data_IF_914990045636
#
_entry.id   IF_914990045636
#
_cell.length_a   1.000
_cell.length_b   1.000
_cell.length_c   1.000
_cell.angle_alpha   90.00
_cell.angle_beta   90.00
_cell.angle_gamma   90.00
#
_symmetry.space_group_name_H-M   'P 1'
#
loop_
_entity.id
_entity.type
_entity.pdbx_description
1 polymer ?
#
# COMPACT_ATOMS: atom_id res chain seq x y z
N UNK A 1 46.25 -14.26 19.89
CA UNK A 1 45.59 -14.83 18.92
C UNK A 1 44.23 -14.47 18.78
N UNK A 2 43.48 -15.20 20.09
CA UNK A 2 41.60 -15.11 20.27
C UNK A 2 41.49 -13.88 20.09
N UNK A 3 41.91 -12.79 20.98
CA UNK A 3 41.12 -11.82 20.92
C UNK A 3 40.78 -10.83 19.85
N UNK A 4 42.58 -10.91 18.70
CA UNK A 4 42.12 -10.57 17.36
C UNK A 4 40.73 -11.41 16.34
N UNK A 5 40.63 -12.56 16.30
CA UNK A 5 40.04 -13.38 16.07
C UNK A 5 38.61 -12.58 16.21
N UNK A 6 38.18 -13.09 17.69
CA UNK A 6 36.45 -12.34 18.25
C UNK A 6 36.46 -10.48 17.83
N UNK A 7 37.54 -10.24 17.94
CA UNK A 7 37.16 -8.46 17.32
C UNK A 7 37.05 -8.63 15.60
N UNK A 8 37.36 -9.27 15.09
CA UNK A 8 37.58 -9.55 13.24
C UNK A 8 36.42 -10.04 13.20
N UNK A 9 35.68 -11.29 13.87
CA UNK A 9 34.50 -11.59 14.00
C UNK A 9 33.59 -10.80 13.96
N UNK A 10 33.32 -10.21 15.08
CA UNK A 10 32.23 -9.24 15.72
C UNK A 10 31.97 -8.02 14.96
N UNK A 11 33.28 -7.51 14.31
CA UNK A 11 33.55 -6.11 13.51
C UNK A 11 32.53 -6.45 11.83
N UNK A 12 32.92 -8.13 11.55
CA UNK A 12 32.13 -8.91 10.58
C UNK A 12 30.75 -8.58 10.57
N UNK A 13 29.86 -9.39 11.69
CA UNK A 13 28.34 -9.24 12.11
C UNK A 13 28.24 -7.96 11.98
N UNK A 14 28.84 -7.00 12.55
CA UNK A 14 28.13 -5.85 12.47
C UNK A 14 28.25 -4.83 11.03
N UNK A 15 29.46 -4.62 10.08
CA UNK A 15 29.54 -4.51 8.74
C UNK A 15 28.71 -5.06 7.98
N UNK A 16 28.46 -6.27 7.90
CA UNK A 16 28.29 -6.47 6.78
C UNK A 16 26.68 -7.05 6.47
N UNK A 17 25.77 -6.75 7.81
CA UNK A 17 24.27 -6.44 7.65
C UNK A 17 24.21 -5.00 6.66
N UNK A 18 25.08 -4.16 7.60
CA UNK A 18 25.05 -2.67 7.50
C UNK A 18 25.02 -2.32 5.78
N UNK A 19 26.14 -3.01 5.13
CA UNK A 19 26.85 -3.23 3.90
C UNK A 19 25.41 -3.76 2.98
N UNK A 20 25.09 -4.80 3.38
CA UNK A 20 24.51 -5.45 2.78
C UNK A 20 22.59 -4.66 2.56
N UNK A 21 22.45 -4.31 3.70
CA UNK A 21 21.49 -3.55 3.64
C UNK A 21 21.51 -2.47 2.32
N UNK A 22 22.62 -1.54 2.96
CA UNK A 22 22.68 -0.52 1.83
C UNK A 22 22.97 -0.51 0.54
N UNK A 23 23.56 -1.85 -0.02
CA UNK A 23 23.59 -2.24 -1.23
C UNK A 23 21.90 -2.65 -1.87
N UNK A 24 21.03 -3.10 -0.70
CA UNK A 24 19.62 -3.59 -1.15
C UNK A 24 18.91 -2.52 -1.54
N UNK A 25 19.44 -1.18 -0.49
CA UNK A 25 18.69 0.12 -0.47
C UNK A 25 18.41 0.47 -2.01
N UNK A 26 20.27 0.55 -2.37
CA UNK A 26 20.37 1.12 -3.58
C UNK A 26 20.45 0.52 -5.35
N UNK A 27 19.81 -0.96 -4.69
CA UNK A 27 19.82 -2.06 -6.14
C UNK A 27 18.15 -2.03 -6.16
N UNK A 28 17.42 -2.53 -5.17
CA UNK A 28 15.86 -2.94 -5.00
C UNK A 28 15.34 -1.87 -4.78
N UNK A 29 15.37 -0.39 -3.98
CA UNK A 29 14.50 0.06 -3.86
C UNK A 29 14.59 1.38 -4.51
N UNK A 30 15.46 2.08 -3.66
CA UNK A 30 16.04 3.18 -4.66
C UNK A 30 15.49 3.95 -6.03
N UNK A 31 15.65 3.03 -6.76
CA UNK A 31 15.51 2.77 -8.41
C UNK A 31 13.79 2.54 -8.39
N UNK A 32 12.88 2.74 -7.75
CA UNK A 32 11.45 2.51 -7.98
C UNK A 32 10.77 3.59 -7.06
N UNK A 33 11.62 4.41 -6.21
CA UNK A 33 11.44 5.78 -5.44
C UNK A 33 10.41 6.78 -6.48
N UNK A 34 10.75 7.02 -7.67
CA UNK A 34 10.48 7.92 -8.72
C UNK A 34 9.26 7.53 -8.98
N UNK A 35 8.99 6.22 -9.36
CA UNK A 35 7.98 5.93 -9.65
C UNK A 35 6.72 5.95 -8.58
N UNK A 36 7.33 5.43 -7.34
CA UNK A 36 6.21 5.69 -6.26
C UNK A 36 5.71 7.14 -5.91
N UNK A 37 6.43 8.18 -6.28
CA UNK A 37 6.37 9.59 -6.24
C UNK A 37 5.22 9.81 -7.12
N UNK A 38 5.35 9.02 -8.52
CA UNK A 38 4.27 8.88 -9.89
C UNK A 38 3.36 9.06 -9.17
N UNK A 39 2.91 7.20 -8.43
CA UNK A 39 1.85 6.87 -8.12
C UNK A 39 1.16 8.08 -6.69
N UNK A 40 2.14 8.22 -6.29
CA UNK A 40 1.63 9.15 -5.41
C UNK A 40 0.68 10.65 -5.31
N UNK A 41 1.85 10.91 -6.71
CA UNK A 41 0.95 12.13 -7.30
C UNK A 41 -0.82 12.11 -8.16
N UNK A 42 -0.09 11.03 -8.73
CA UNK A 42 -1.75 10.80 -9.88
C UNK A 42 -2.85 10.62 -8.96
N UNK A 43 -2.54 9.63 -7.62
CA UNK A 43 -3.40 9.14 -6.61
C UNK A 43 -4.24 10.59 -6.20
N UNK A 44 -3.33 11.14 -5.21
CA UNK A 44 -3.42 12.77 -5.01
C UNK A 44 -4.31 14.04 -5.95
N UNK A 45 -3.82 13.75 -6.99
CA UNK A 45 -4.99 14.03 -8.42
C UNK A 45 -6.06 13.93 -8.61
N UNK A 46 -6.14 12.48 -8.50
CA UNK A 46 -7.64 11.72 -8.88
C UNK A 46 -8.54 11.66 -7.59
N UNK A 47 -8.30 12.14 -6.11
CA UNK A 47 -9.10 12.43 -5.87
C UNK A 47 -9.27 13.62 -4.91
N UNK A 48 -8.93 14.45 -5.68
CA UNK A 48 -8.34 16.29 -5.21
C UNK A 48 -9.24 16.76 -4.54
N UNK A 49 -11.02 16.77 -4.94
CA UNK A 49 -11.85 17.36 -4.56
C UNK A 49 -12.59 16.49 -3.51
N UNK A 50 -12.37 15.26 -3.46
CA UNK A 50 -12.78 14.28 -2.22
C UNK A 50 -11.94 13.43 -1.59
N UNK A 51 -10.66 14.26 -1.44
CA UNK A 51 -9.60 13.80 -0.47
C UNK A 51 -10.16 13.47 1.18
N UNK A 52 -10.92 14.42 1.68
CA UNK A 52 -10.90 13.53 3.00
C UNK A 52 -12.19 12.96 3.31
N UNK A 53 -12.99 12.85 2.57
CA UNK A 53 -14.53 11.84 2.49
C UNK A 53 -13.68 10.43 2.20
N UNK A 54 -12.61 10.75 1.10
CA UNK A 54 -12.56 9.04 0.82
C UNK A 54 -11.27 8.60 1.83
N UNK A 55 -10.53 9.48 2.11
CA UNK A 55 -9.14 9.31 3.45
C UNK A 55 -10.17 8.69 4.75
N UNK A 56 -11.23 8.91 5.06
CA UNK A 56 -11.83 9.05 6.30
C UNK A 56 -12.24 7.31 6.15
N UNK A 57 -12.79 7.08 4.87
CA UNK A 57 -13.89 5.97 4.57
C UNK A 57 -12.44 4.92 4.61
N UNK A 58 -11.33 5.27 3.90
CA UNK A 58 -9.50 3.89 3.91
C UNK A 58 -9.40 3.94 5.29
N UNK A 59 -9.41 5.04 6.06
CA UNK A 59 -8.99 4.86 7.72
C UNK A 59 -9.58 3.98 8.45
N UNK A 60 -11.19 4.21 8.73
CA UNK A 60 -12.16 3.39 8.71
C UNK A 60 -11.99 2.12 8.74
N UNK A 61 -12.09 1.86 7.43
CA UNK A 61 -11.97 0.58 6.64
C UNK A 61 -10.59 -0.23 7.32
N UNK A 62 -9.13 0.32 7.11
CA UNK A 62 -8.45 -0.52 7.10
C UNK A 62 -6.93 0.26 8.19
N UNK A 63 -7.30 1.28 8.61
CA UNK A 63 -6.63 1.97 9.38
C UNK A 63 -5.23 2.47 8.88
N UNK A 64 -4.42 3.66 8.67
CA UNK A 64 -3.09 4.19 8.28
C UNK A 64 -2.18 3.35 8.14
N UNK A 65 -1.59 2.42 9.30
CA UNK A 65 -0.70 1.55 8.88
C UNK A 65 -1.08 0.35 7.69
N UNK A 66 -2.54 -0.29 8.03
CA UNK A 66 -3.17 -1.04 6.61
C UNK A 66 -2.86 -0.32 5.59
N UNK A 67 -3.25 0.63 5.52
CA UNK A 67 -2.83 1.68 4.07
C UNK A 67 -2.19 1.60 3.53
N UNK A 68 -0.53 2.06 4.40
CA UNK A 68 0.94 1.59 4.46
C UNK A 68 1.02 0.55 3.86
N UNK A 69 0.81 -0.51 4.87
CA UNK A 69 1.29 -1.42 4.22
C UNK A 69 0.65 -2.24 2.69
N UNK A 70 -0.57 -2.21 2.75
CA UNK A 70 -0.79 -2.27 1.62
C UNK A 70 -0.42 -1.98 0.23
N UNK A 71 -0.61 -0.73 0.23
CA UNK A 71 -0.20 -0.02 -0.73
C UNK A 71 1.20 -0.27 -1.13
N UNK A 72 1.95 0.36 -0.20
CA UNK A 72 3.77 -0.48 -0.58
C UNK A 72 3.85 -2.16 -0.84
N UNK A 73 3.06 -2.93 -0.29
CA UNK A 73 3.12 -4.46 -1.21
C UNK A 73 2.74 -4.60 -2.52
N UNK A 74 1.43 -3.70 -3.11
CA UNK A 74 0.97 -3.39 -3.73
C UNK A 74 1.94 -3.08 -4.95
N UNK A 75 2.59 -1.77 -4.95
CA UNK A 75 3.39 -1.31 -5.11
C UNK A 75 5.07 -2.00 -5.43
N UNK A 76 5.54 -2.73 -4.62
CA UNK A 76 6.41 -3.50 -4.90
C UNK A 76 5.89 -4.78 -5.67
N UNK A 77 4.82 -5.37 -5.40
CA UNK A 77 4.50 -6.51 -6.25
C UNK A 77 4.27 -6.11 -7.88
N UNK A 78 3.83 -5.20 -7.78
CA UNK A 78 3.86 -4.10 -9.89
C UNK A 78 5.01 -4.16 -9.95
N UNK A 79 5.89 -3.24 -9.09
CA UNK A 79 7.31 -2.79 -9.66
C UNK A 79 8.13 -3.36 -10.10
N UNK A 80 8.47 -4.87 -8.96
CA UNK A 80 9.66 -5.19 -8.88
C UNK A 80 9.33 -6.71 -9.19
N UNK A 81 8.21 -7.24 -8.26
CA UNK A 81 7.95 -9.27 -7.81
C UNK A 81 7.42 -9.40 -9.18
N UNK A 82 6.58 -8.89 -9.68
CA UNK A 82 6.43 -9.60 -10.85
C UNK A 82 7.27 -10.06 -12.02
N UNK A 83 8.22 -9.56 -12.07
CA UNK A 83 9.12 -10.01 -13.24
C UNK A 83 10.33 -11.00 -12.79
N UNK A 84 10.69 -10.93 -11.33
CA UNK A 84 11.43 -11.83 -10.78
C UNK A 84 11.18 -13.09 -10.24
N UNK A 85 10.29 -13.25 -10.03
CA UNK A 85 9.36 -14.76 -9.72
C UNK A 85 10.68 -15.62 -8.00
N UNK A 86 10.53 -14.52 -7.75
CA UNK A 86 10.94 -14.89 -6.39
C UNK A 86 10.91 -16.11 -5.41
N UNK A 87 11.74 -16.44 -4.55
CA UNK A 87 11.49 -17.69 -3.31
C UNK A 87 10.10 -16.81 -2.25
N UNK A 88 9.61 -17.52 -1.59
CA UNK A 88 8.78 -17.00 -0.92
C UNK A 88 9.25 -16.12 0.68
N UNK A 89 10.04 -17.01 1.35
CA UNK A 89 11.33 -15.92 1.85
C UNK A 89 11.88 -14.30 1.50
N UNK A 90 12.06 -14.51 0.27
CA UNK A 90 12.57 -13.47 -0.34
C UNK A 90 10.99 -12.24 -0.24
N UNK A 91 10.01 -12.74 -1.17
CA UNK A 91 8.44 -11.93 -1.05
C UNK A 91 8.60 -11.13 0.22
N UNK A 92 8.39 -11.86 1.98
CA UNK A 92 8.23 -11.59 2.41
C UNK A 92 9.39 -10.47 3.24
N UNK A 93 10.87 -10.97 2.92
CA UNK A 93 11.88 -10.56 3.62
C UNK A 93 11.82 -8.60 2.73
N UNK A 94 11.53 -8.61 1.55
CA UNK A 94 11.23 -7.40 0.49
C UNK A 94 10.51 -6.72 1.13
N UNK A 95 9.39 -7.22 1.40
CA UNK A 95 8.22 -6.69 1.63
C UNK A 95 8.21 -6.14 2.73
N UNK A 96 9.02 -6.14 3.53
CA UNK A 96 9.35 -5.66 5.25
C UNK A 96 10.40 -4.96 4.62
N UNK A 97 10.95 -5.14 4.22
CA UNK A 97 12.47 -3.79 3.84
C UNK A 97 11.27 -2.45 3.03
N UNK A 98 10.87 -2.67 2.23
CA UNK A 98 9.99 -2.04 1.21
C UNK A 98 9.43 -1.21 2.59
N UNK A 99 8.47 -1.74 3.13
CA UNK A 99 7.57 -1.43 4.20
C UNK A 99 8.41 0.15 5.06
N UNK A 100 9.34 -0.34 5.29
CA UNK A 100 10.31 0.42 6.28
C UNK A 100 11.20 1.67 5.01
N UNK A 101 11.52 1.07 4.04
CA UNK A 101 12.05 2.06 3.52
C UNK A 101 10.81 3.44 3.12
N UNK A 102 9.58 2.99 3.09
CA UNK A 102 8.46 3.69 2.82
C UNK A 102 8.46 5.54 3.43
N UNK A 103 8.79 4.58 4.95
CA UNK A 103 8.80 5.91 6.29
C UNK A 103 10.01 6.93 5.64
N UNK A 104 10.49 6.91 5.30
CA UNK A 104 11.96 7.38 4.96
C UNK A 104 11.56 8.32 3.83
N UNK A 105 10.79 7.74 2.95
CA UNK A 105 10.34 8.36 1.63
C UNK A 105 9.33 9.43 1.74
N UNK A 106 8.15 8.35 2.33
CA UNK A 106 6.85 8.99 2.22
C UNK A 106 5.61 9.31 3.33
N UNK A 107 4.97 10.16 3.28
CA UNK A 107 4.56 10.55 4.52
C UNK A 107 3.39 10.11 4.10
N UNK A 108 2.05 10.00 5.64
CA UNK A 108 0.45 9.46 5.00
C UNK A 108 -0.08 9.80 4.03
N UNK A 109 -0.19 11.03 3.67
CA UNK A 109 -0.99 11.68 2.63
C UNK A 109 -0.01 11.12 1.44
N UNK A 110 1.12 10.94 1.04
CA UNK A 110 1.86 10.24 0.15
C UNK A 110 1.37 8.80 -0.57
N UNK A 111 1.46 7.79 0.75
CA UNK A 111 0.50 6.53 0.96
C UNK A 111 -0.67 7.02 0.60
N UNK A 112 -1.11 7.37 1.13
CA UNK A 112 -2.49 7.56 0.32
C UNK A 112 -2.93 7.87 -1.09
N UNK A 113 -2.17 8.50 -1.65
CA UNK A 113 -2.36 8.65 -3.15
C UNK A 113 -1.58 7.39 -3.60
N UNK A 114 -0.30 6.51 -3.45
CA UNK A 114 -0.01 5.41 -3.72
C UNK A 114 -1.11 4.45 -3.32
N UNK A 115 -1.81 4.33 -2.34
CA UNK A 115 -3.26 3.42 -1.94
C UNK A 115 -4.20 3.75 -3.18
N UNK A 116 -4.50 5.01 -3.43
CA UNK A 116 -5.93 5.64 -4.89
C UNK A 116 -5.33 4.56 -6.02
N UNK A 117 -4.55 4.53 -6.49
CA UNK A 117 -3.45 3.87 -7.17
C UNK A 117 -3.96 2.28 -7.41
N UNK A 118 -2.81 1.72 -6.51
CA UNK A 118 -2.59 0.55 -5.96
C UNK A 118 -4.20 -0.55 -5.10
N UNK A 119 -4.95 0.31 -4.94
CA UNK A 119 -5.98 -0.25 -4.55
C UNK A 119 -6.66 -1.34 -4.51
N UNK A 120 -6.85 -1.69 -6.24
CA UNK A 120 -7.28 -2.93 -7.07
C UNK A 120 -5.94 -3.76 -7.81
N UNK A 121 -5.73 -4.85 -7.77
CA UNK A 121 -5.27 -6.00 -8.75
C UNK A 121 -3.71 -4.83 -9.57
N UNK A 122 -3.16 -4.66 -7.70
CA UNK A 122 -1.62 -4.42 -7.56
C UNK A 122 -1.55 -3.04 -8.40
N UNK A 123 -2.21 -2.28 -8.06
CA UNK A 123 -1.61 -0.98 -8.86
C UNK A 123 -1.79 -0.67 -10.72
N UNK A 124 -2.82 -2.11 -10.44
CA UNK A 124 -3.13 -2.30 -12.53
C UNK A 124 -4.32 -1.85 -12.77
N UNK A 125 -5.30 -1.43 -11.74
CA UNK A 125 -6.32 -1.13 -11.67
C UNK A 125 -6.71 0.27 -9.93
N UNK A 126 -7.00 1.50 -10.71
CA UNK A 126 -7.18 2.18 -9.61
C UNK A 126 -8.92 2.35 -9.35
N UNK A 127 -8.72 3.37 -8.08
CA UNK A 127 -9.89 2.88 -7.55
C UNK A 127 -10.84 3.67 -8.10
N UNK A 128 -10.94 4.47 -8.73
CA UNK A 128 -11.46 5.10 -9.71
C UNK A 128 -12.09 4.45 -11.01
N UNK A 129 -11.39 3.72 -11.82
CA UNK A 129 -11.59 2.60 -12.45
C UNK A 129 -12.40 1.31 -12.11
N UNK A 130 -12.20 1.34 -10.68
CA UNK A 130 -13.60 0.29 -9.70
C UNK A 130 -14.13 0.76 -9.76
N UNK A 131 -14.55 2.04 -9.03
CA UNK A 131 -15.49 2.66 -9.44
C UNK A 131 -16.32 2.74 -10.53
N UNK A 132 -16.20 3.09 -11.49
CA UNK A 132 -16.90 2.73 -12.84
C UNK A 132 -17.46 1.50 -12.93
N UNK A 133 -16.71 0.60 -12.87
CA UNK A 133 -16.76 -0.88 -12.76
C UNK A 133 -17.90 -1.42 -12.44
N UNK A 134 -18.02 -0.81 -11.24
CA UNK A 134 -18.92 -1.58 -10.22
C UNK A 134 -20.01 -1.09 -9.99
N UNK A 135 -20.55 0.26 -9.69
CA UNK A 135 -21.35 1.06 -10.13
C UNK A 135 -21.76 2.15 -11.23
N UNK A 136 -21.11 2.09 -12.21
CA UNK A 136 -21.23 2.71 -13.51
C UNK A 136 -20.86 4.45 -13.02
N UNK A 137 -20.45 4.88 -12.17
CA UNK A 137 -20.40 5.98 -11.58
C UNK A 137 -18.59 6.38 -11.74
N UNK A 138 -18.40 7.55 -11.90
CA UNK A 138 -16.92 7.91 -10.96
C UNK A 138 -16.88 8.45 -9.61
N UNK A 139 -15.89 8.07 -9.48
CA UNK A 139 -15.64 8.38 -7.57
C UNK A 139 -16.04 8.98 -6.90
N UNK A 140 -16.17 10.35 -7.58
CA UNK A 140 -16.49 11.64 -6.76
C UNK A 140 -18.35 11.52 -6.82
N UNK A 141 -18.89 10.90 -7.68
CA UNK A 141 -20.10 10.94 -7.35
C UNK A 141 -20.76 9.37 -6.79
N UNK A 142 -20.15 8.76 -6.38
CA UNK A 142 -20.52 7.77 -4.98
C UNK A 142 -21.21 8.16 -4.25
N UNK A 143 -22.38 7.01 -3.77
CA UNK A 143 -22.74 7.34 -2.22
C UNK A 143 -21.53 7.21 -1.19
N UNK A 144 -21.84 7.83 0.07
CA UNK A 144 -20.96 6.96 0.82
C UNK A 144 -21.09 5.82 1.44
N UNK A 145 -22.28 4.87 1.06
CA UNK A 145 -22.61 3.62 1.08
C UNK A 145 -21.92 2.83 0.55
N UNK A 146 -21.74 3.18 -1.15
CA UNK A 146 -21.17 3.07 -2.36
C UNK A 146 -19.85 2.91 -2.53
N UNK A 147 -19.15 4.18 -1.80
CA UNK A 147 -18.08 4.34 -1.46
C UNK A 147 -17.47 3.48 -0.71
N UNK A 148 -18.05 3.30 0.70
CA UNK A 148 -17.49 2.29 1.67
C UNK A 148 -17.81 0.95 0.92
N UNK A 149 -18.57 0.69 0.46
CA UNK A 149 -18.86 -1.14 -0.17
C UNK A 149 -16.98 -1.57 -1.07
N UNK A 150 -16.91 0.15 -1.75
CA UNK A 150 -15.87 -0.10 -2.49
C UNK A 150 -14.51 -0.31 -1.87
N UNK A 151 -14.55 0.48 -0.97
CA UNK A 151 -13.50 0.91 -0.21
C UNK A 151 -13.39 -0.54 0.84
N UNK A 152 -14.41 -0.78 1.17
CA UNK A 152 -14.19 -2.53 2.20
C UNK A 152 -13.81 -3.12 0.98
N UNK A 153 -13.84 -3.48 0.21
CA UNK A 153 -13.79 -4.60 -1.18
C UNK A 153 -12.36 -4.74 -1.02
N UNK A 154 -11.34 -3.38 -1.27
CA UNK A 154 -10.06 -3.65 -1.72
C UNK A 154 -8.90 -5.00 -0.99
N UNK A 155 -9.26 -4.82 0.11
CA UNK A 155 -8.29 -5.88 0.80
C UNK A 155 -8.77 -8.00 0.42
N UNK A 156 -10.52 -7.69 0.03
CA UNK A 156 -10.68 -9.33 -0.38
C UNK A 156 -11.86 -8.85 -0.97
N UNK A 157 -11.36 -8.62 -2.39
CA UNK A 157 -12.65 -8.00 -3.45
C UNK A 157 -13.52 -9.41 -3.85
N UNK A 158 -12.81 -10.54 -3.76
CA UNK A 158 -13.91 -11.83 -3.85
C UNK A 158 -14.64 -11.97 -2.89
N UNK A 159 -14.60 -11.27 -1.63
CA UNK A 159 -15.64 -11.95 -0.50
C UNK A 159 -16.69 -10.62 0.06
N UNK A 160 -16.06 -9.18 -0.52
CA UNK A 160 -16.77 -8.03 -0.68
C UNK A 160 -17.13 -7.50 -1.60
N UNK A 161 -17.83 -7.94 -2.66
CA UNK A 161 -18.24 -8.02 -3.96
C UNK A 161 -18.96 -6.52 -3.85
N UNK A 162 -18.68 -5.85 -4.06
CA UNK A 162 -19.88 -4.16 -4.12
C UNK A 162 -20.85 -4.53 -4.97
N UNK A 163 -22.32 -4.36 -4.25
CA UNK A 163 -23.56 -4.51 -4.38
C UNK A 163 -23.52 -5.66 -3.63
N UNK A 164 -23.40 -6.93 -2.98
CA UNK A 164 -23.34 -7.57 -1.97
C UNK A 164 -23.63 -7.61 -1.15
N UNK A 165 -24.77 -8.45 -0.65
CA UNK A 165 -24.86 -8.27 0.83
C UNK A 165 -24.15 -8.08 2.13
N UNK A 166 -22.76 -9.35 1.81
CA UNK A 166 -21.65 -8.90 2.64
C UNK A 166 -20.80 -7.53 2.26
N UNK A 167 -20.52 -7.05 1.18
CA UNK A 167 -20.01 -5.58 1.11
C UNK A 167 -21.21 -4.71 1.84
N UNK A 168 -22.57 -4.28 1.86
CA UNK A 168 -23.19 -3.47 2.63
C UNK A 168 -23.12 -4.00 4.23
N UNK A 169 -23.45 -5.16 4.61
CA UNK A 169 -22.68 -5.18 6.02
C UNK A 169 -21.76 -4.63 6.06
N UNK A 170 -20.09 -4.96 5.77
CA UNK A 170 -18.83 -4.06 5.92
C UNK A 170 -19.18 -2.72 5.81
N UNK A 171 -19.87 -2.09 4.98
CA UNK A 171 -20.09 -0.75 4.66
C UNK A 171 -20.45 0.00 5.24
N UNK A 172 -21.84 -0.44 6.81
CA UNK A 172 -21.86 -0.47 7.47
C UNK A 172 -21.54 0.00 8.53
N UNK A 173 -20.14 -0.72 8.77
CA UNK A 173 -19.34 -1.13 10.01
C UNK A 173 -18.09 -0.06 9.76
N UNK A 174 -17.97 0.46 8.15
CA UNK A 174 -16.73 1.36 7.75
C UNK A 174 -17.12 2.58 8.09
N UNK A 175 -18.85 3.07 7.87
CA UNK A 175 -19.75 4.25 8.00
C UNK A 175 -19.63 4.38 9.25
N UNK A 176 -19.95 3.72 10.49
CA UNK A 176 -20.37 3.53 11.71
C UNK A 176 -18.56 4.17 12.51
N UNK A 177 -17.41 3.50 12.08
CA UNK A 177 -16.27 3.76 12.52
C UNK A 177 -15.75 5.48 11.64
N UNK A 178 -16.35 5.50 10.55
CA UNK A 178 -15.80 6.98 9.77
C UNK A 178 -16.65 7.99 11.02
N UNK A 179 -17.97 8.44 11.03
CA UNK A 179 -18.18 8.84 12.15
C UNK A 179 -17.86 9.47 13.34
N UNK A 180 -17.08 8.09 14.19
CA UNK A 180 -16.73 8.13 14.84
C UNK A 180 -15.42 8.57 15.60
N UNK A 181 -15.04 9.30 14.32
CA UNK A 181 -13.27 10.01 14.30
C UNK A 181 -13.42 11.29 13.34
#
# INVERSE_FOLDING_TARGET
>A
MLMRIVKFVGITILVVPVVSLSVYWFVCFQPYVHELRKLSLNGTETIKHDHDRIYRTAVAADGEKGIRIWSIRSAYYNLSFKDYGKSKLNWHLDNLLWYFGSYLYFNEQQVFGIWIECAFNECTNDIENASRRYFGLELSKLSDDQLAELVGSVKAPKIFIPGSERAKERAKIILFKSDST
#
